data_IF_696954325688
#
_entry.id   IF_696954325688
#
_cell.length_a   1.000
_cell.length_b   1.000
_cell.length_c   1.000
_cell.angle_alpha   90.00
_cell.angle_beta   90.00
_cell.angle_gamma   90.00
#
_symmetry.space_group_name_H-M   'P 1'
#
loop_
_entity.id
_entity.type
_entity.pdbx_description
1 polymer ?
#
# COMPACT_ATOMS: atom_id res chain seq x y z
N UNK A 1 -12.60 29.90 57.87
CA UNK A 1 -11.72 29.60 56.87
C UNK A 1 -11.98 28.43 56.00
N UNK A 2 -12.92 28.33 54.89
CA UNK A 2 -12.77 27.93 53.90
C UNK A 2 -11.86 27.47 52.63
N UNK A 3 -11.35 26.21 53.01
CA UNK A 3 -10.80 25.82 52.05
C UNK A 3 -11.60 25.17 50.48
N UNK A 4 -10.77 25.49 49.68
CA UNK A 4 -11.56 25.45 47.88
C UNK A 4 -10.32 24.66 47.57
N UNK A 5 -10.19 23.08 47.48
CA UNK A 5 -9.44 22.33 46.77
C UNK A 5 -10.06 22.32 45.28
N UNK A 6 -8.75 22.93 44.42
CA UNK A 6 -8.74 23.06 42.91
C UNK A 6 -8.06 21.49 42.78
N UNK A 7 -9.32 20.52 42.10
CA UNK A 7 -9.28 19.29 41.42
C UNK A 7 -8.97 19.55 40.18
N UNK A 8 -7.63 19.44 39.76
CA UNK A 8 -6.94 19.68 38.69
C UNK A 8 -7.16 18.10 37.79
N UNK A 9 -8.47 17.73 36.59
CA UNK A 9 -8.26 16.66 36.32
C UNK A 9 -8.08 16.64 34.93
N UNK A 10 -6.30 15.67 35.12
CA UNK A 10 -5.70 15.64 34.28
C UNK A 10 -6.07 14.36 33.38
N UNK A 11 -6.99 14.93 32.08
CA UNK A 11 -7.16 14.64 30.56
C UNK A 11 -6.01 13.84 30.43
N UNK A 12 -5.83 12.40 30.68
CA UNK A 12 -5.05 11.38 29.48
C UNK A 12 -5.71 11.60 28.05
N UNK A 13 -5.10 11.73 27.07
CA UNK A 13 -5.22 12.15 25.52
C UNK A 13 -4.63 10.49 25.41
N UNK A 14 -5.48 9.62 25.81
CA UNK A 14 -5.63 8.32 25.28
C UNK A 14 -5.57 7.97 24.10
N UNK A 15 -4.82 8.61 22.82
CA UNK A 15 -4.28 8.33 21.38
C UNK A 15 -4.30 7.11 21.14
N UNK A 16 -5.47 5.81 20.52
CA UNK A 16 -5.19 4.71 19.95
C UNK A 16 -4.39 4.87 18.64
N UNK A 17 -2.57 4.61 19.25
CA UNK A 17 -2.18 4.18 17.99
C UNK A 17 -2.55 3.00 17.48
N UNK A 18 -3.31 3.13 16.24
CA UNK A 18 -3.55 1.63 15.76
C UNK A 18 -2.31 1.09 15.03
N UNK A 19 -1.53 0.28 15.73
CA UNK A 19 -0.27 -0.21 14.87
C UNK A 19 -0.76 -1.45 13.69
N UNK A 20 0.25 -1.06 12.35
CA UNK A 20 0.02 -2.25 11.75
C UNK A 20 -0.19 -3.80 11.83
N UNK A 21 -0.98 -4.13 11.04
CA UNK A 21 -1.11 -5.69 11.37
C UNK A 21 -0.33 -6.01 10.16
N UNK A 22 0.67 -7.28 10.97
CA UNK A 22 1.63 -7.46 9.77
C UNK A 22 1.01 -8.98 9.16
N UNK A 23 0.02 -9.66 9.94
CA UNK A 23 -0.26 -10.70 9.11
C UNK A 23 -1.49 -10.25 7.87
N UNK A 24 -1.81 -9.22 7.98
CA UNK A 24 -2.25 -8.49 6.54
C UNK A 24 -1.24 -8.82 5.60
N UNK A 25 0.01 -8.70 5.21
CA UNK A 25 1.52 -8.28 4.66
C UNK A 25 1.90 -10.03 4.87
N UNK A 26 1.32 -10.40 3.71
CA UNK A 26 1.70 -11.84 2.74
C UNK A 26 3.32 -12.30 3.14
N UNK A 27 3.78 -13.48 4.19
CA UNK A 27 5.11 -13.83 4.14
C UNK A 27 5.27 -13.07 6.16
N UNK A 28 4.25 -11.98 6.52
CA UNK A 28 5.03 -12.08 7.64
C UNK A 28 5.62 -11.56 8.40
N UNK A 29 6.37 -13.46 8.79
CA UNK A 29 7.66 -13.80 9.08
C UNK A 29 8.91 -13.59 8.55
N UNK A 30 8.65 -12.72 7.22
CA UNK A 30 10.36 -12.21 6.62
C UNK A 30 9.57 -10.74 6.87
N UNK A 31 8.79 -10.33 7.18
CA UNK A 31 8.37 -8.31 7.42
C UNK A 31 9.47 -7.89 8.48
N UNK A 32 10.86 -7.81 8.46
CA UNK A 32 11.38 -7.31 9.42
C UNK A 32 11.42 -5.68 9.74
N UNK A 33 12.30 -5.23 8.12
CA UNK A 33 12.41 -3.37 8.38
C UNK A 33 12.47 -3.59 6.39
N UNK A 34 12.73 -2.04 6.41
CA UNK A 34 12.98 -1.83 5.21
C UNK A 34 14.28 -2.38 4.83
N UNK A 35 15.28 -2.98 5.37
CA UNK A 35 16.18 -3.81 4.51
C UNK A 35 16.21 -5.18 4.14
N UNK A 36 14.57 -5.60 4.88
CA UNK A 36 14.34 -7.10 4.35
C UNK A 36 12.90 -7.02 4.87
N UNK A 37 12.49 -7.82 3.24
CA UNK A 37 11.30 -8.27 2.78
C UNK A 37 10.90 -9.13 1.77
N UNK A 38 10.16 -9.41 1.55
CA UNK A 38 9.91 -10.75 0.03
C UNK A 38 9.11 -9.69 -0.50
N UNK A 39 9.46 -10.17 -2.02
CA UNK A 39 8.37 -9.44 -3.33
C UNK A 39 8.22 -10.51 -3.72
N UNK A 40 6.85 -10.87 -4.49
CA UNK A 40 5.64 -11.93 -5.07
C UNK A 40 6.17 -10.86 -6.58
N UNK A 41 6.30 -12.60 -7.72
CA UNK A 41 6.01 -12.20 -9.10
C UNK A 41 5.99 -13.62 -9.92
N UNK A 42 6.00 -14.15 -11.25
CA UNK A 42 5.46 -15.04 -11.52
C UNK A 42 4.26 -15.56 -11.22
N UNK A 43 3.35 -14.54 -10.72
CA UNK A 43 1.58 -14.65 -11.03
C UNK A 43 1.22 -15.67 -9.51
N UNK A 44 0.75 -15.30 -8.93
CA UNK A 44 -0.27 -16.17 -7.69
C UNK A 44 0.43 -15.90 -6.97
N UNK A 45 2.10 -15.21 -6.73
CA UNK A 45 3.09 -15.50 -5.70
C UNK A 45 3.94 -17.10 -6.14
N UNK A 46 4.13 -16.80 -7.26
CA UNK A 46 4.66 -18.38 -7.36
C UNK A 46 6.07 -17.95 -7.55
N UNK A 47 6.44 -17.05 -7.12
CA UNK A 47 8.18 -16.75 -7.18
C UNK A 47 8.19 -15.77 -6.24
N UNK A 48 8.89 -15.93 -4.77
CA UNK A 48 8.65 -15.11 -3.62
C UNK A 48 10.51 -14.93 -3.34
N UNK A 49 11.02 -13.92 -3.97
CA UNK A 49 12.11 -13.23 -3.78
C UNK A 49 12.47 -12.23 -2.75
N UNK A 50 13.18 -12.70 -1.33
CA UNK A 50 13.97 -11.76 -0.66
C UNK A 50 14.89 -10.75 -1.01
N UNK A 51 14.19 -9.41 -0.56
CA UNK A 51 14.85 -8.34 -1.31
C UNK A 51 15.19 -7.39 0.39
N UNK A 52 15.00 -6.18 -0.38
CA UNK A 52 14.72 -4.97 0.84
C UNK A 52 15.28 -3.73 0.29
N UNK A 53 15.25 -1.94 0.94
CA UNK A 53 15.73 -1.15 0.79
C UNK A 53 16.98 -0.85 1.50
N UNK A 54 18.01 -0.27 0.96
CA UNK A 54 19.23 0.21 1.81
C UNK A 54 18.62 1.62 2.63
N UNK A 55 19.41 2.39 3.26
CA UNK A 55 18.93 3.44 3.92
C UNK A 55 18.78 4.43 3.20
N UNK A 56 19.58 4.98 2.13
CA UNK A 56 19.72 5.46 1.51
C UNK A 56 18.37 5.76 0.01
N UNK A 57 17.85 4.52 -0.02
CA UNK A 57 16.16 4.36 -0.76
C UNK A 57 15.52 4.17 0.21
N UNK A 58 15.22 3.91 1.12
CA UNK A 58 14.13 4.20 2.12
C UNK A 58 14.22 5.82 2.75
N UNK A 59 15.33 6.51 2.82
CA UNK A 59 15.46 8.05 2.71
C UNK A 59 14.68 8.43 1.78
N UNK A 60 15.03 8.41 0.77
CA UNK A 60 13.90 8.91 -0.47
C UNK A 60 12.89 8.84 -0.24
N UNK A 61 12.15 7.39 0.15
CA UNK A 61 10.88 7.23 0.50
C UNK A 61 10.06 8.55 1.75
N UNK A 62 10.88 8.30 2.56
CA UNK A 62 10.77 9.02 3.87
C UNK A 62 10.81 10.64 3.57
N UNK A 63 11.48 11.26 2.47
CA UNK A 63 11.39 12.27 1.96
C UNK A 63 9.90 12.92 1.50
N UNK A 64 9.56 11.69 0.80
CA UNK A 64 8.16 12.35 0.53
C UNK A 64 7.04 12.45 1.30
N UNK A 65 7.51 12.35 2.90
CA UNK A 65 6.09 12.52 4.20
C UNK A 65 7.16 13.57 4.72
N UNK A 66 8.03 14.27 4.67
CA UNK A 66 8.69 15.59 5.37
C UNK A 66 8.11 16.16 5.95
N UNK A 67 7.24 16.63 4.57
CA UNK A 67 6.06 17.78 5.68
C UNK A 67 4.79 16.90 5.86
N UNK A 68 4.26 17.36 7.09
CA UNK A 68 3.28 16.61 7.63
C UNK A 68 2.08 16.64 6.80
N UNK A 69 1.17 15.96 6.51
CA UNK A 69 -0.15 15.50 6.07
C UNK A 69 -1.27 16.18 6.24
N UNK A 70 -1.95 17.41 6.08
CA UNK A 70 -3.18 17.66 7.19
C UNK A 70 -4.35 17.22 6.73
N UNK A 71 -4.31 16.07 5.75
CA UNK A 71 -5.58 15.40 5.44
C UNK A 71 -5.20 13.83 5.42
N UNK A 72 -6.46 12.98 5.53
CA UNK A 72 -6.49 12.04 5.02
C UNK A 72 -6.45 11.55 3.38
N UNK A 73 -6.68 12.82 2.59
CA UNK A 73 -6.87 12.66 1.32
C UNK A 73 -5.34 13.23 0.76
N UNK A 74 -4.39 14.45 1.70
CA UNK A 74 -3.18 14.32 1.23
C UNK A 74 -2.00 13.02 1.64
N UNK A 75 -2.40 12.10 2.73
CA UNK A 75 -1.90 10.98 2.84
C UNK A 75 -1.97 10.56 1.76
N UNK A 76 -3.45 10.03 1.30
CA UNK A 76 -3.31 9.06 0.31
C UNK A 76 -2.30 9.27 -1.04
N UNK A 77 -2.00 10.68 -1.52
CA UNK A 77 -1.21 11.09 -2.10
C UNK A 77 -0.17 10.65 -2.07
N UNK A 78 0.42 10.65 -1.23
CA UNK A 78 2.07 10.29 -0.95
C UNK A 78 2.09 8.78 -0.26
N UNK A 79 1.53 8.16 -0.11
CA UNK A 79 0.99 6.79 -0.44
C UNK A 79 1.13 6.47 -1.75
N UNK A 80 0.52 6.74 -2.41
CA UNK A 80 0.78 6.69 -4.02
C UNK A 80 2.13 7.12 -4.82
N UNK A 81 2.71 7.96 -4.24
CA UNK A 81 4.24 8.46 -5.09
C UNK A 81 5.20 7.02 -3.87
N UNK A 82 4.81 6.87 -2.51
CA UNK A 82 6.20 5.76 -1.74
C UNK A 82 5.54 4.44 -2.32
N UNK A 83 4.55 3.97 -3.03
CA UNK A 83 4.84 2.52 -3.28
C UNK A 83 5.31 2.55 -4.49
N UNK A 84 5.10 3.66 -5.60
CA UNK A 84 5.53 3.98 -7.07
C UNK A 84 7.04 3.84 -6.76
N UNK A 85 7.89 4.94 -5.49
CA UNK A 85 9.05 4.58 -5.61
C UNK A 85 9.45 3.45 -4.98
N UNK A 86 8.92 2.85 -4.16
CA UNK A 86 9.27 1.84 -3.25
C UNK A 86 9.32 0.56 -5.00
N UNK A 87 8.42 0.41 -5.58
CA UNK A 87 8.08 -0.61 -6.60
C UNK A 87 9.56 -0.09 -7.49
N UNK A 88 9.88 1.45 -8.05
CA UNK A 88 10.82 1.68 -8.47
C UNK A 88 12.57 1.15 -8.71
N UNK A 89 12.61 1.28 -7.06
CA UNK A 89 14.33 0.17 -6.47
C UNK A 89 13.86 -0.96 -6.36
N UNK A 90 12.83 -1.81 -6.65
CA UNK A 90 12.92 -2.88 -6.25
C UNK A 90 12.68 -3.43 -7.39
N UNK A 91 11.76 -3.03 -8.59
CA UNK A 91 12.18 -4.04 -10.04
C UNK A 91 13.01 -4.17 -10.26
N UNK A 92 14.37 -3.34 -10.37
CA UNK A 92 15.41 -3.62 -10.56
C UNK A 92 16.44 -4.74 -10.16
N UNK A 93 15.94 -4.97 -9.13
CA UNK A 93 16.93 -6.02 -7.70
C UNK A 93 15.92 -7.54 -8.00
N UNK A 94 14.50 -7.47 -8.41
CA UNK A 94 14.23 -8.69 -8.92
C UNK A 94 13.63 -9.12 -9.94
N UNK A 95 14.35 -8.01 -10.99
CA UNK A 95 13.92 -8.10 -12.55
C UNK A 95 12.29 -8.09 -13.34
N UNK A 96 11.51 -7.19 -12.13
CA UNK A 96 10.34 -6.78 -12.46
C UNK A 96 10.05 -5.53 -12.75
N UNK A 97 11.24 -4.55 -13.28
CA UNK A 97 10.98 -3.37 -13.86
C UNK A 97 10.49 -2.99 -15.13
N UNK A 98 10.24 -3.88 -15.60
CA UNK A 98 9.57 -4.43 -17.22
C UNK A 98 8.27 -5.63 -16.81
N UNK A 99 7.48 -5.13 -15.74
CA UNK A 99 6.38 -5.61 -15.44
C UNK A 99 4.97 -4.70 -16.15
N UNK A 100 4.32 -5.12 -16.99
CA UNK A 100 3.30 -4.98 -17.61
C UNK A 100 1.56 -4.55 -16.84
N UNK A 101 0.78 -3.60 -16.90
CA UNK A 101 0.25 -3.00 -16.91
C UNK A 101 -0.93 -3.60 -17.29
N UNK A 102 -1.59 -3.84 -16.28
CA UNK A 102 -2.97 -5.12 -16.81
C UNK A 102 -2.89 -6.50 -17.48
N UNK A 103 -1.86 -7.22 -16.21
CA UNK A 103 -1.46 -8.65 -16.88
C UNK A 103 -2.36 -9.18 -17.24
N UNK A 104 -2.74 -10.14 -18.31
CA UNK A 104 -3.60 -10.95 -18.79
C UNK A 104 -3.68 -12.55 -18.23
N UNK A 105 -4.93 -12.86 -17.88
CA UNK A 105 -4.94 -14.32 -17.05
C UNK A 105 -4.18 -15.38 -17.56
N UNK A 106 -3.87 -15.31 -19.10
CA UNK A 106 -2.89 -16.42 -19.83
C UNK A 106 -1.55 -15.72 -20.61
N UNK A 107 -0.86 -16.06 -19.50
CA UNK A 107 0.39 -15.35 -20.10
C UNK A 107 1.39 -16.64 -19.71
N UNK A 108 2.38 -16.98 -21.27
CA UNK A 108 3.26 -18.21 -20.73
C UNK A 108 4.72 -17.63 -20.80
N UNK A 109 4.67 -16.16 -20.36
CA UNK A 109 6.38 -15.97 -20.11
C UNK A 109 5.69 -14.71 -18.77
N UNK A 110 5.45 -15.48 -17.60
CA UNK A 110 5.45 -14.68 -16.39
C UNK A 110 6.57 -14.38 -15.54
N UNK A 111 7.95 -15.12 -16.16
CA UNK A 111 8.85 -14.63 -14.67
C UNK A 111 8.96 -13.58 -14.22
N UNK A 112 9.09 -12.81 -15.17
CA UNK A 112 9.20 -11.17 -14.66
C UNK A 112 8.39 -10.26 -14.26
N UNK A 113 6.85 -10.84 -14.82
CA UNK A 113 5.69 -9.86 -14.86
C UNK A 113 4.80 -10.80 -13.41
N UNK A 114 3.90 -9.41 -12.84
CA UNK A 114 3.18 -9.74 -12.02
C UNK A 114 1.40 -9.60 -12.04
N UNK A 115 1.29 -10.75 -11.61
CA UNK A 115 -0.57 -10.48 -11.80
C UNK A 115 -1.09 -9.65 -10.28
N UNK A 116 -2.20 -9.63 -10.35
CA UNK A 116 -3.51 -8.71 -9.16
C UNK A 116 -2.94 -9.49 -7.66
N UNK A 117 -2.38 -10.91 -7.68
CA UNK A 117 -2.13 -10.89 -6.73
C UNK A 117 -0.78 -11.06 -5.95
N UNK A 118 0.12 -11.17 -7.17
CA UNK A 118 1.45 -10.17 -7.04
C UNK A 118 1.57 -8.98 -6.07
N UNK A 119 0.84 -8.07 -7.05
CA UNK A 119 0.71 -6.43 -6.39
C UNK A 119 -0.04 -6.41 -5.58
N UNK A 120 -0.96 -7.13 -5.46
CA UNK A 120 -2.35 -6.83 -4.13
C UNK A 120 -0.58 -7.25 -2.81
N UNK A 121 -0.07 -8.38 -2.58
CA UNK A 121 0.73 -9.09 -1.69
C UNK A 121 2.31 -7.58 -1.72
N UNK A 122 2.19 -7.05 -2.81
CA UNK A 122 3.19 -6.15 -2.61
C UNK A 122 3.29 -5.08 -2.10
N UNK A 123 2.35 -4.50 -2.68
CA UNK A 123 1.60 -3.24 -2.03
C UNK A 123 1.12 -3.39 -0.49
N UNK A 124 0.57 -4.27 -0.01
CA UNK A 124 0.52 -4.77 1.15
C UNK A 124 1.61 -4.95 2.34
N UNK A 125 2.35 -5.24 1.83
CA UNK A 125 4.22 -4.81 2.53
C UNK A 125 4.64 -3.43 2.95
N UNK A 126 4.34 -3.00 1.14
CA UNK A 126 4.83 -1.22 1.53
C UNK A 126 4.21 -0.62 2.28
N UNK A 127 2.83 -0.72 2.37
CA UNK A 127 1.96 0.05 2.87
C UNK A 127 2.39 -0.66 5.08
N UNK A 128 2.62 -1.84 4.92
CA UNK A 128 3.06 -2.40 6.23
C UNK A 128 4.34 -1.31 6.35
N UNK A 129 5.38 -1.43 5.83
CA UNK A 129 6.64 -0.66 6.00
C UNK A 129 6.64 0.72 6.33
N UNK A 130 5.44 1.35 5.70
CA UNK A 130 5.58 3.00 5.89
C UNK A 130 4.67 3.03 7.28
N UNK A 131 3.85 2.39 7.74
CA UNK A 131 3.15 2.48 9.06
C UNK A 131 3.98 2.16 10.21
N UNK A 132 5.17 0.84 9.57
CA UNK A 132 5.96 0.56 10.83
C UNK A 132 6.98 1.42 11.03
N UNK A 133 7.16 2.51 9.88
CA UNK A 133 7.91 3.54 10.35
C UNK A 133 7.36 5.15 10.50
N UNK A 134 6.21 4.70 11.06
CA UNK A 134 5.52 5.85 11.46
C UNK A 134 5.05 7.26 9.87
N UNK A 135 5.40 6.79 9.05
CA UNK A 135 4.98 7.80 7.89
C UNK A 135 3.61 8.14 7.36
N UNK A 136 2.74 6.83 7.98
CA UNK A 136 1.24 7.03 7.97
C UNK A 136 0.37 6.86 8.65
N UNK A 137 -0.07 7.92 9.18
CA UNK A 137 -1.44 8.27 10.20
C UNK A 137 -2.70 8.43 10.55
N UNK A 138 -2.69 8.93 9.59
CA UNK A 138 -4.11 8.90 9.12
C UNK A 138 -4.89 7.18 8.71
N UNK A 139 -3.88 6.37 8.33
CA UNK A 139 -4.50 5.26 7.77
C UNK A 139 -3.57 3.59 8.38
N UNK A 140 -4.88 3.07 8.10
CA UNK A 140 -4.17 1.58 8.41
C UNK A 140 -4.13 0.64 7.54
N UNK A 141 -3.72 -0.44 7.65
CA UNK A 141 -3.96 -1.39 6.70
C UNK A 141 -5.30 -2.72 6.67
N UNK A 142 -5.86 -2.65 5.56
CA UNK A 142 -7.33 -3.26 5.48
C UNK A 142 -6.87 -4.83 5.10
N UNK A 143 -8.29 -5.46 5.13
CA UNK A 143 -7.76 -6.97 4.08
C UNK A 143 -8.08 -6.69 2.76
N UNK A 144 -7.04 -7.48 2.37
CA UNK A 144 -7.08 -7.25 0.36
C UNK A 144 -8.35 -7.20 0.04
N UNK A 145 -8.95 -6.49 -0.81
CA UNK A 145 -10.19 -6.40 -1.54
C UNK A 145 -10.10 -7.49 -2.96
N UNK A 146 -11.03 -7.66 -2.97
CA UNK A 146 -11.48 -8.91 -4.11
C UNK A 146 -12.58 -8.40 -4.87
N UNK A 147 -12.79 -8.80 -6.22
CA UNK A 147 -13.83 -7.70 -6.85
C UNK A 147 -13.78 -9.24 -8.45
N UNK A 148 -15.02 -9.84 -8.60
CA UNK A 148 -15.65 -10.60 -9.17
C UNK A 148 -16.71 -10.47 -10.24
N UNK A 149 -16.52 -9.23 -11.57
CA UNK A 149 -17.20 -8.98 -12.21
C UNK A 149 -18.08 -9.93 -13.44
N UNK A 150 -18.84 -10.81 -12.70
CA UNK A 150 -19.52 -12.21 -12.88
C UNK A 150 -19.05 -13.45 -13.68
N UNK A 151 -19.48 -14.28 -13.88
CA UNK A 151 -19.53 -15.70 -14.03
C UNK A 151 -18.18 -15.80 -15.39
N UNK A 152 -17.86 -14.69 -15.91
CA UNK A 152 -16.73 -14.33 -16.95
C UNK A 152 -15.67 -13.55 -16.47
N UNK A 153 -15.55 -12.74 -15.29
CA UNK A 153 -14.77 -11.89 -15.44
C UNK A 153 -13.33 -12.15 -14.17
N UNK A 154 -12.16 -11.75 -14.66
CA UNK A 154 -10.81 -11.76 -14.06
C UNK A 154 -11.13 -11.28 -12.69
N UNK A 155 -10.43 -12.54 -11.75
CA UNK A 155 -10.56 -12.32 -10.45
C UNK A 155 -9.41 -11.08 -10.01
N UNK A 156 -10.14 -9.70 -9.25
CA UNK A 156 -8.57 -8.66 -9.64
C UNK A 156 -9.08 -8.69 -7.65
N UNK A 157 -7.39 -8.55 -7.03
CA UNK A 157 -7.52 -8.23 -6.04
C UNK A 157 -6.28 -7.08 -5.88
N UNK A 158 -6.64 -6.33 -4.63
CA UNK A 158 -6.12 -5.52 -4.55
C UNK A 158 -5.71 -5.24 -2.66
N UNK A 159 -4.83 -4.13 -2.46
CA UNK A 159 -4.47 -4.01 -1.17
C UNK A 159 -5.49 -2.90 -0.62
N UNK A 160 -5.49 -2.66 0.44
CA UNK A 160 -6.73 -1.77 0.94
C UNK A 160 -6.00 -1.19 2.34
N UNK A 161 -6.40 -0.06 2.53
CA UNK A 161 -6.19 1.46 3.37
C UNK A 161 -7.53 1.25 3.94
N UNK A 162 -7.49 1.73 5.23
CA UNK A 162 -9.07 2.58 5.91
C UNK A 162 -8.39 3.71 6.67
N UNK A 163 -9.00 4.58 7.08
CA UNK A 163 -9.08 5.76 8.25
C UNK A 163 -9.31 5.72 9.76
N UNK A 164 -8.33 5.69 10.63
CA UNK A 164 -8.15 4.99 11.76
C UNK A 164 -9.62 5.42 12.80
N UNK A 165 -9.84 6.68 12.38
CA UNK A 165 -11.14 7.48 13.08
C UNK A 165 -12.52 6.80 12.35
N UNK A 166 -13.10 5.85 11.52
CA UNK A 166 -13.75 5.72 10.59
C UNK A 166 -14.08 3.90 10.72
N UNK A 167 -15.60 3.92 10.36
CA UNK A 167 -15.98 2.82 10.55
C UNK A 167 -15.06 1.79 9.62
N UNK A 168 -14.86 0.57 10.45
CA UNK A 168 -14.02 -0.90 9.70
C UNK A 168 -14.46 -1.63 8.69
N UNK A 169 -15.90 -1.10 8.28
CA UNK A 169 -16.81 -1.86 7.26
C UNK A 169 -16.25 -1.42 5.87
N UNK A 170 -15.24 -2.48 5.22
CA UNK A 170 -14.28 -2.70 4.08
C UNK A 170 -14.60 -1.69 2.84
N UNK A 171 -15.73 -1.42 2.90
CA UNK A 171 -16.20 -0.86 1.90
C UNK A 171 -17.42 0.12 1.87
N UNK A 172 -17.22 0.71 3.54
CA UNK A 172 -17.60 1.87 4.14
C UNK A 172 -16.74 3.56 4.09
N UNK A 173 -17.11 3.97 4.50
CA UNK A 173 -16.99 5.57 4.43
C UNK A 173 -15.40 5.46 4.92
N UNK A 174 -14.53 6.15 4.38
CA UNK A 174 -12.73 6.15 5.00
C UNK A 174 -12.49 4.94 4.79
N UNK A 175 -12.45 3.99 3.58
CA UNK A 175 -11.72 2.58 3.11
C UNK A 175 -11.63 2.80 1.51
N UNK A 176 -10.41 2.35 1.40
CA UNK A 176 -9.72 2.68 -0.21
C UNK A 176 -8.90 1.57 -0.42
N UNK A 177 -8.85 1.38 -1.55
CA UNK A 177 -7.96 0.35 -2.12
C UNK A 177 -6.80 1.07 -2.48
N UNK A 178 -5.69 0.09 -2.82
CA UNK A 178 -4.14 0.52 -3.22
C UNK A 178 -3.85 -0.22 -4.17
N UNK A 179 -4.23 0.00 -5.74
CA UNK A 179 -3.87 -0.93 -6.85
C UNK A 179 -3.06 -0.22 -7.33
N UNK A 180 -1.83 -0.95 -7.76
CA UNK A 180 -0.64 -1.08 -9.04
C UNK A 180 -0.70 -1.37 -10.23
N UNK A 181 -1.46 -2.41 -10.33
CA UNK A 181 -1.67 -3.10 -11.21
C UNK A 181 -2.33 -2.61 -13.17
N UNK A 182 -2.90 -1.52 -12.42
CA UNK A 182 -3.25 -1.17 -13.47
C UNK A 182 -2.53 -0.41 -14.91
N UNK A 183 -1.09 0.03 -14.33
CA UNK A 183 -0.01 1.08 -14.94
C UNK A 183 1.13 0.14 -14.76
N UNK A 184 1.88 0.87 -15.54
CA UNK A 184 3.43 0.36 -16.01
C UNK A 184 3.91 0.23 -14.39
N UNK A 185 5.00 -0.99 -14.13
CA UNK A 185 5.40 -1.22 -12.83
C UNK A 185 6.25 0.27 -12.26
N UNK A 186 5.94 0.64 -10.81
CA UNK A 186 6.41 1.94 -10.33
C UNK A 186 5.50 2.92 -10.98
N UNK A 187 4.31 2.97 -11.84
CA UNK A 187 3.62 4.33 -11.83
C UNK A 187 2.53 4.34 -10.60
N UNK A 188 2.17 5.78 -10.55
CA UNK A 188 1.38 5.60 -9.25
C UNK A 188 0.10 4.85 -8.89
N UNK A 189 0.31 4.04 -7.84
CA UNK A 189 -0.74 3.20 -8.12
C UNK A 189 -2.70 3.81 -8.02
N UNK A 190 -3.70 3.43 -8.16
CA UNK A 190 -4.80 3.93 -8.07
C UNK A 190 -5.09 3.92 -6.71
N UNK A 191 -5.97 4.99 -6.07
CA UNK A 191 -6.00 5.40 -4.13
C UNK A 191 -7.21 5.81 -4.25
N UNK A 192 -8.84 5.08 -4.35
CA UNK A 192 -10.01 5.14 -4.80
C UNK A 192 -11.06 4.30 -3.84
N UNK A 193 -12.31 5.26 -3.69
CA UNK A 193 -12.68 4.58 -2.21
C UNK A 193 -13.12 2.79 -2.77
N UNK A 194 -12.85 2.24 -1.98
CA UNK A 194 -13.44 0.67 -1.96
C UNK A 194 -14.39 0.44 -2.60
N UNK A 195 -15.94 0.73 -2.39
CA UNK A 195 -16.79 0.67 -2.74
C UNK A 195 -17.24 1.10 -4.38
N UNK A 196 -16.30 2.25 -4.70
CA UNK A 196 -15.99 2.53 -6.27
C UNK A 196 -15.57 1.21 -6.97
N UNK A 197 -14.20 0.97 -6.04
CA UNK A 197 -13.35 -0.24 -6.65
C UNK A 197 -13.90 -1.25 -6.87
N UNK A 198 -15.03 -1.77 -5.98
CA UNK A 198 -15.89 -2.64 -6.00
C UNK A 198 -16.58 -3.55 -7.02
N UNK A 199 -17.29 -2.24 -7.55
CA UNK A 199 -18.07 -1.74 -8.63
C UNK A 199 -17.74 -2.42 -10.18
N UNK A 200 -18.14 -1.56 -11.11
CA UNK A 200 -17.27 -1.67 -12.84
C UNK A 200 -16.00 -0.26 -13.07
N UNK A 201 -15.73 -0.10 -11.85
CA UNK A 201 -14.40 0.69 -11.95
C UNK A 201 -13.10 0.71 -12.91
N UNK A 202 -12.92 1.36 -13.69
CA UNK A 202 -11.71 1.49 -14.32
C UNK A 202 -10.92 2.85 -14.71
N UNK A 203 -9.90 2.78 -14.57
CA UNK A 203 -8.94 3.42 -15.01
C UNK A 203 -9.15 4.49 -16.44
N UNK A 204 -9.26 4.92 -16.67
CA UNK A 204 -9.38 5.74 -18.26
C UNK A 204 -7.70 5.94 -18.60
N UNK A 205 -7.10 6.50 -18.30
CA UNK A 205 -5.80 6.41 -19.07
C UNK A 205 -4.77 5.40 -18.45
N UNK A 206 -3.88 5.34 -19.49
CA UNK A 206 -2.56 4.33 -18.70
C UNK A 206 -1.74 5.18 -18.32
N UNK A 207 -0.93 5.02 -17.17
CA UNK A 207 0.06 5.78 -16.63
C UNK A 207 1.25 5.21 -17.12
N UNK A 208 2.39 5.79 -17.14
CA UNK A 208 4.17 5.71 -17.45
C UNK A 208 4.82 5.29 -15.90
N UNK A 209 5.53 4.84 -15.93
CA UNK A 209 6.59 4.72 -14.57
C UNK A 209 7.10 6.44 -14.56
N UNK A 210 7.08 6.71 -13.58
CA UNK A 210 7.61 8.05 -12.58
C UNK A 210 8.88 7.96 -12.76
N UNK A 211 9.78 8.50 -12.95
CA UNK A 211 11.15 9.00 -12.39
C UNK A 211 11.08 10.08 -11.34
N UNK A 212 10.92 9.87 -10.11
CA UNK A 212 11.29 10.46 -8.79
C UNK A 212 12.72 11.23 -8.77
N UNK A 213 13.35 11.80 -9.74
CA UNK A 213 14.35 12.68 -9.54
C UNK A 213 14.60 12.85 -8.10
N UNK A 214 15.02 12.35 -7.29
CA UNK A 214 15.99 12.56 -5.84
C UNK A 214 16.48 13.79 -6.14
N UNK A 215 15.59 14.96 -6.23
CA UNK A 215 16.82 16.45 -5.91
C UNK A 215 17.57 16.14 -4.72
#
# INVERSE_FOLDING_TARGET
MKVVLILIAMIFLAGCTSKPNAILAGHASDLKSHQRFGVCYGYACNIYQKTGLNDQEWNAVRKLFLVEAVSAKQERNRIAKAVALIEQFVGPKTGTDNDKARAPIVNFNIKTEMDCIDEATNSTTYLYLLRQDGLITYHTLGAKLRRNWSNFSYPHSAATIYEINKSKVVEGAGHFVVDSWFHKNGALPEIIPASVWRGRWYPKNNRERYNFTAS
#
